data_IF_747018080061
#
_entry.id   IF_747018080061
#
_cell.length_a   1.000
_cell.length_b   1.000
_cell.length_c   1.000
_cell.angle_alpha   90.00
_cell.angle_beta   90.00
_cell.angle_gamma   90.00
#
_symmetry.space_group_name_H-M   'P 1'
#
loop_
_entity.id
_entity.type
_entity.pdbx_description
1 polymer ?
#
# COMPACT_ATOMS: atom_id res chain seq x y z
N UNK A 1 9.48 52.06 -11.58
CA UNK A 1 10.39 51.16 -12.75
C UNK A 1 10.22 50.20 -11.43
N UNK A 2 10.78 49.97 -10.42
CA UNK A 2 11.21 49.34 -8.68
C UNK A 2 9.80 49.06 -8.90
N UNK A 3 8.58 49.27 -8.47
CA UNK A 3 7.23 49.18 -8.13
C UNK A 3 6.46 47.80 -8.77
N UNK A 4 7.20 48.48 -10.02
CA UNK A 4 6.14 47.01 -11.03
C UNK A 4 7.44 45.45 -11.06
N UNK A 5 8.24 45.45 -10.76
CA UNK A 5 9.00 44.43 -10.50
C UNK A 5 8.83 43.89 -9.57
N UNK A 6 9.01 44.29 -8.26
CA UNK A 6 7.86 44.00 -6.74
C UNK A 6 6.50 43.31 -7.19
N UNK A 7 5.84 43.55 -7.71
CA UNK A 7 4.37 43.42 -7.91
C UNK A 7 4.58 42.02 -9.22
N UNK A 8 5.62 42.09 -9.66
CA UNK A 8 5.60 40.76 -10.57
C UNK A 8 6.32 39.64 -9.73
N UNK A 9 7.37 40.20 -8.87
CA UNK A 9 7.20 38.80 -7.70
C UNK A 9 6.67 37.97 -7.03
N UNK A 10 6.02 39.17 -6.46
CA UNK A 10 4.89 39.09 -5.42
C UNK A 10 4.01 37.90 -6.38
N UNK A 11 3.19 38.57 -7.54
CA UNK A 11 2.37 37.75 -8.43
C UNK A 11 3.18 36.36 -8.63
N UNK A 12 4.41 36.16 -9.04
CA UNK A 12 5.37 34.44 -8.82
C UNK A 12 5.11 33.75 -7.80
N UNK A 13 5.44 34.99 -6.56
CA UNK A 13 5.61 33.72 -5.63
C UNK A 13 4.31 33.19 -4.92
N UNK A 14 2.49 34.04 -5.44
CA UNK A 14 1.96 33.37 -5.29
C UNK A 14 1.28 32.23 -5.91
N UNK A 15 2.01 32.45 -6.86
CA UNK A 15 1.65 31.11 -8.15
C UNK A 15 2.17 30.09 -7.83
N UNK A 16 3.58 30.07 -6.99
CA UNK A 16 3.81 28.73 -6.88
C UNK A 16 3.28 27.94 -5.54
N UNK A 17 3.01 29.19 -4.54
CA UNK A 17 2.12 28.65 -3.29
C UNK A 17 0.63 27.42 -3.35
N UNK A 18 0.27 27.74 -4.67
CA UNK A 18 -1.09 27.31 -5.37
C UNK A 18 -0.96 25.88 -6.04
N UNK A 19 0.39 25.49 -6.07
CA UNK A 19 0.89 24.25 -7.02
C UNK A 19 0.67 23.01 -5.83
N UNK A 20 0.98 23.35 -4.54
CA UNK A 20 1.29 22.54 -3.14
C UNK A 20 0.16 21.42 -2.51
N UNK A 21 -0.31 20.93 -3.93
CA UNK A 21 -1.49 19.98 -3.56
C UNK A 21 -0.68 19.04 -3.03
N UNK A 22 -0.84 18.57 -1.74
CA UNK A 22 -0.68 17.25 -0.65
C UNK A 22 -1.41 16.12 -1.00
N UNK A 23 -0.13 15.16 -1.45
CA UNK A 23 -0.41 13.58 -1.80
C UNK A 23 -1.39 13.22 -1.03
N UNK A 24 -2.61 12.58 -1.70
CA UNK A 24 -3.82 11.97 -1.13
C UNK A 24 -3.06 11.12 -0.01
N UNK A 25 -3.76 10.71 0.70
CA UNK A 25 -3.25 9.90 2.26
C UNK A 25 -3.92 8.26 1.41
N UNK A 26 -3.29 7.66 1.03
CA UNK A 26 -3.92 6.47 1.21
C UNK A 26 -4.38 5.50 2.17
N UNK A 27 -5.38 4.81 2.18
CA UNK A 27 -6.63 4.03 2.99
C UNK A 27 -4.90 2.65 3.25
N UNK A 28 -5.13 2.32 4.12
CA UNK A 28 -4.63 0.71 4.45
C UNK A 28 -5.30 0.02 5.07
N UNK A 29 -6.05 -1.01 4.28
CA UNK A 29 -6.18 -2.66 4.64
C UNK A 29 -5.30 -3.89 4.68
N UNK A 30 -5.38 -3.97 6.33
CA UNK A 30 -4.85 -5.45 6.20
C UNK A 30 -5.82 -6.74 6.74
N UNK A 31 -5.41 -7.67 5.47
CA UNK A 31 -6.15 -8.67 5.53
C UNK A 31 -5.23 -9.95 6.08
N UNK A 32 -5.99 -10.75 7.25
CA UNK A 32 -4.84 -12.07 8.07
C UNK A 32 -5.91 -12.71 7.95
N UNK A 33 -5.40 -14.03 7.57
CA UNK A 33 -5.95 -15.50 7.46
C UNK A 33 -5.69 -16.06 8.74
N UNK A 34 -6.54 -17.07 9.32
CA UNK A 34 -6.12 -17.65 10.33
C UNK A 34 -5.72 -19.38 10.00
N UNK A 35 -4.70 -19.76 10.18
CA UNK A 35 -4.48 -20.94 10.21
C UNK A 35 -4.10 -21.59 8.47
N UNK A 36 -3.69 -20.35 7.75
CA UNK A 36 -3.45 -20.20 6.32
C UNK A 36 -2.15 -20.89 5.74
N UNK A 37 -2.08 -21.99 5.11
CA UNK A 37 -0.59 -22.40 4.50
C UNK A 37 -0.69 -22.10 3.25
N UNK A 38 0.60 -22.15 2.84
CA UNK A 38 0.77 -21.83 1.16
C UNK A 38 0.41 -23.03 0.77
N UNK A 39 -0.12 -24.05 0.99
CA UNK A 39 -1.15 -25.39 0.59
C UNK A 39 -2.37 -25.49 -0.02
N UNK A 40 -2.43 -23.71 0.95
CA UNK A 40 -4.17 -23.70 0.78
C UNK A 40 -4.56 -22.35 -0.41
N UNK A 41 -3.26 -21.94 -0.90
CA UNK A 41 -3.73 -20.62 -1.94
C UNK A 41 -3.20 -21.79 -3.20
N UNK A 42 -3.94 -21.77 -4.15
CA UNK A 42 -3.73 -21.63 -6.03
C UNK A 42 -2.73 -20.84 -6.51
N UNK A 43 -2.35 -19.90 -5.73
CA UNK A 43 -1.10 -19.03 -6.44
C UNK A 43 0.15 -19.44 -5.63
N UNK A 44 0.42 -20.41 -4.86
CA UNK A 44 1.30 -20.93 -4.01
C UNK A 44 1.43 -22.54 -4.73
N UNK A 45 0.30 -23.20 -5.69
CA UNK A 45 0.36 -24.39 -6.04
C UNK A 45 -0.52 -25.31 -4.96
N UNK A 46 -1.08 -24.63 -3.99
CA UNK A 46 -2.25 -24.98 -3.60
C UNK A 46 -3.43 -25.58 -4.74
N UNK A 47 -4.09 -26.91 -4.07
CA UNK A 47 -5.25 -27.73 -5.20
C UNK A 47 -6.46 -27.07 -4.16
N UNK A 48 -6.63 -27.18 -2.66
CA UNK A 48 -7.77 -27.54 -1.90
C UNK A 48 -8.76 -26.24 -1.70
N UNK A 49 -8.20 -25.12 -2.59
CA UNK A 49 -10.09 -24.03 -2.35
C UNK A 49 -9.25 -23.05 -3.57
N UNK A 50 -10.31 -22.27 -4.17
CA UNK A 50 -10.51 -21.55 -4.96
C UNK A 50 -10.75 -20.34 -4.79
N UNK A 51 -9.80 -19.27 -4.83
CA UNK A 51 -9.40 -18.03 -4.45
C UNK A 51 -9.25 -16.76 -5.37
N UNK A 52 -10.35 -16.66 -6.20
CA UNK A 52 -10.12 -15.52 -7.15
C UNK A 52 -9.74 -14.30 -7.30
N UNK A 53 -9.91 -14.20 -6.14
CA UNK A 53 -10.34 -12.59 -5.76
C UNK A 53 -8.85 -11.92 -4.65
N UNK A 54 -8.11 -13.53 -4.46
CA UNK A 54 -6.70 -13.64 -3.87
C UNK A 54 -5.54 -13.45 -5.24
N UNK A 55 -6.02 -13.98 -5.76
CA UNK A 55 -5.33 -14.18 -7.29
C UNK A 55 -5.42 -13.32 -8.27
N UNK A 56 -6.45 -12.46 -7.88
CA UNK A 56 -6.78 -11.13 -8.81
C UNK A 56 -6.04 -10.58 -8.02
N UNK A 57 -5.69 -10.02 -6.40
CA UNK A 57 -5.15 -9.22 -5.68
C UNK A 57 -3.27 -9.84 -6.20
N UNK A 58 -3.16 -10.51 -6.00
CA UNK A 58 -2.16 -11.18 -6.34
C UNK A 58 -0.91 -10.72 -8.07
N UNK A 59 -2.38 -10.71 -8.85
CA UNK A 59 -2.02 -10.65 -10.63
C UNK A 59 -1.49 -8.83 -10.30
N UNK A 60 -2.21 -8.19 -9.45
CA UNK A 60 -2.21 -6.67 -9.70
C UNK A 60 -1.23 -5.80 -8.54
N UNK A 61 -0.42 -6.82 -7.84
CA UNK A 61 0.29 -6.62 -6.95
C UNK A 61 1.61 -6.99 -6.75
N UNK A 62 2.17 -6.94 -5.49
CA UNK A 62 3.47 -7.80 -5.06
C UNK A 62 2.85 -9.01 -4.51
N UNK A 63 3.78 -10.33 -5.02
CA UNK A 63 3.51 -11.31 -4.17
C UNK A 63 4.85 -11.80 -3.24
N UNK A 64 4.80 -12.22 -2.09
CA UNK A 64 6.20 -12.69 -1.18
C UNK A 64 6.07 -14.05 -0.98
N UNK A 65 7.47 -14.86 -2.11
CA UNK A 65 7.32 -16.10 -2.01
C UNK A 65 8.08 -16.82 -0.96
N UNK A 66 8.65 -15.84 0.07
CA UNK A 66 9.55 -16.10 1.67
C UNK A 66 8.91 -15.41 2.04
N UNK A 67 7.85 -15.32 2.86
CA UNK A 67 7.16 -14.65 4.00
C UNK A 67 7.07 -15.80 5.35
N UNK A 68 7.94 -15.08 5.98
CA UNK A 68 7.59 -16.18 7.39
C UNK A 68 7.18 -15.65 8.77
N UNK A 69 6.71 -16.26 9.53
CA UNK A 69 5.88 -15.51 10.86
C UNK A 69 7.12 -15.62 11.65
N UNK A 70 6.96 -14.78 12.72
CA UNK A 70 7.48 -14.34 13.67
C UNK A 70 7.60 -15.29 14.79
N UNK A 71 6.57 -16.25 14.72
CA UNK A 71 6.11 -17.38 16.04
C UNK A 71 5.50 -18.63 15.17
N UNK A 72 5.24 -19.27 15.30
CA UNK A 72 4.50 -20.73 15.17
C UNK A 72 3.38 -20.78 15.80
N UNK A 73 2.80 -19.87 16.51
CA UNK A 73 1.42 -19.85 17.24
C UNK A 73 0.77 -18.58 16.97
N UNK A 74 -0.80 -18.63 17.55
CA UNK A 74 -1.31 -17.81 16.73
C UNK A 74 -1.54 -16.69 17.44
N UNK A 75 -1.06 -16.48 18.87
CA UNK A 75 -1.42 -15.06 19.75
C UNK A 75 0.00 -14.44 19.48
N UNK A 76 1.29 -15.55 19.76
CA UNK A 76 2.87 -14.55 19.55
C UNK A 76 2.66 -14.33 18.30
N UNK A 77 2.11 -14.32 17.40
CA UNK A 77 2.63 -14.21 15.68
C UNK A 77 1.22 -12.89 16.09
N UNK A 78 0.22 -12.86 16.51
CA UNK A 78 -0.53 -11.48 15.94
C UNK A 78 -0.38 -10.56 17.25
N UNK A 79 0.22 -10.16 18.11
CA UNK A 79 0.74 -9.80 19.59
C UNK A 79 1.72 -9.19 19.70
N UNK A 80 2.61 -9.50 19.06
CA UNK A 80 4.55 -9.18 19.33
C UNK A 80 4.49 -8.81 18.24
#
# INVERSE_FOLDING_TARGET
MCTRILTYIFLSLILVGFTAQGASQPNFLIIMADDCTYNDLPLYGGQNAKTPNIDALAARGLTFNRAYLGAAMCQPCRSE
#
